data_IF_844939393503
#
_entry.id   IF_844939393503
#
_cell.length_a   1.000
_cell.length_b   1.000
_cell.length_c   1.000
_cell.angle_alpha   90.00
_cell.angle_beta   90.00
_cell.angle_gamma   90.00
#
_symmetry.space_group_name_H-M   'P 1'
#
loop_
_entity.id
_entity.type
_entity.pdbx_description
1 polymer ?
#
# COMPACT_ATOMS: atom_id res chain seq x y z
N UNK A 1 -15.56 7.72 -0.20
CA UNK A 1 -15.14 9.03 -0.77
C UNK A 1 -14.70 8.57 -1.93
N UNK A 2 -15.27 8.97 -3.01
CA UNK A 2 -14.80 8.36 -4.54
C UNK A 2 -13.54 9.04 -4.78
N UNK A 3 -12.85 8.66 -6.27
CA UNK A 3 -11.19 9.10 -6.00
C UNK A 3 -11.70 10.62 -6.79
N UNK A 4 -12.30 11.31 -7.25
CA UNK A 4 -12.26 12.44 -7.70
C UNK A 4 -12.64 13.19 -6.47
N UNK A 5 -13.46 13.10 -5.43
CA UNK A 5 -13.48 13.73 -4.07
C UNK A 5 -11.88 13.67 -3.03
N UNK A 6 -11.13 12.57 -3.31
CA UNK A 6 -10.46 12.59 -2.77
C UNK A 6 -8.81 13.48 -3.32
N UNK A 7 -8.88 13.31 -4.92
CA UNK A 7 -8.25 14.50 -5.68
C UNK A 7 -8.20 15.75 -4.97
N UNK A 8 -9.82 16.19 -5.23
CA UNK A 8 -10.17 17.39 -5.12
C UNK A 8 -9.59 17.83 -3.52
N UNK A 9 -9.83 16.73 -2.39
CA UNK A 9 -9.50 17.23 -1.08
C UNK A 9 -8.10 17.55 -1.03
N UNK A 10 -7.11 16.66 -1.62
CA UNK A 10 -5.79 16.79 -1.50
C UNK A 10 -5.47 17.85 -1.94
N UNK A 11 -6.35 18.00 -2.93
CA UNK A 11 -5.48 19.45 -4.19
C UNK A 11 -5.75 20.92 -3.34
N UNK A 12 -7.06 21.07 -2.41
CA UNK A 12 -7.79 22.24 -1.78
C UNK A 12 -6.81 22.13 -0.70
N UNK A 13 -7.11 21.08 -0.04
CA UNK A 13 -7.07 20.46 1.37
C UNK A 13 -5.48 20.62 2.06
N UNK A 14 -4.61 19.49 1.07
CA UNK A 14 -3.56 18.92 1.52
C UNK A 14 -3.52 17.62 1.71
N UNK A 15 -2.41 17.00 2.06
CA UNK A 15 -2.33 15.31 2.18
C UNK A 15 -3.16 14.99 3.18
N UNK A 16 -2.72 15.78 4.73
CA UNK A 16 -2.93 15.81 5.80
C UNK A 16 -4.98 15.81 6.36
N UNK A 17 -5.25 16.77 5.75
CA UNK A 17 -7.00 16.64 5.29
C UNK A 17 -7.30 15.33 5.37
N UNK A 18 -6.59 14.94 3.89
CA UNK A 18 -6.88 13.68 3.01
C UNK A 18 -6.77 12.38 4.27
N UNK A 19 -5.60 12.32 4.20
CA UNK A 19 -5.37 11.32 5.67
C UNK A 19 -6.19 11.09 6.96
N UNK A 20 -6.57 12.02 7.16
CA UNK A 20 -7.32 12.63 8.65
C UNK A 20 -8.69 11.93 8.08
N UNK A 21 -9.39 12.31 7.41
CA UNK A 21 -10.55 11.90 6.68
C UNK A 21 -10.73 10.28 6.50
N UNK A 22 -9.85 10.26 6.09
CA UNK A 22 -9.64 8.54 5.88
C UNK A 22 -9.45 7.25 7.29
N UNK A 23 -8.39 8.01 7.91
CA UNK A 23 -8.54 7.58 9.44
C UNK A 23 -9.47 7.59 9.74
N UNK A 24 -10.37 8.46 10.04
CA UNK A 24 -12.16 8.74 10.52
C UNK A 24 -13.06 7.32 10.27
N UNK A 25 -12.88 7.40 8.82
CA UNK A 25 -13.51 6.72 8.36
C UNK A 25 -13.11 5.13 8.75
N UNK A 26 -11.97 4.27 8.67
CA UNK A 26 -11.02 3.50 8.83
C UNK A 26 -12.03 3.46 10.13
N UNK A 27 -11.96 4.17 11.21
CA UNK A 27 -12.30 3.79 12.07
C UNK A 27 -13.61 4.01 12.31
N UNK A 28 -14.63 4.27 11.73
CA UNK A 28 -16.17 3.92 11.56
C UNK A 28 -16.41 2.91 11.31
N UNK A 29 -15.58 2.11 9.81
CA UNK A 29 -15.61 0.79 9.79
C UNK A 29 -15.05 -0.39 10.81
N UNK A 30 -14.06 0.13 11.61
CA UNK A 30 -13.29 -0.63 11.83
C UNK A 30 -14.10 -1.51 13.81
N UNK A 31 -14.80 -0.78 14.18
CA UNK A 31 -15.86 -0.60 15.33
C UNK A 31 -16.66 -1.60 15.43
N UNK A 32 -17.02 -1.99 13.35
CA UNK A 32 -18.13 -2.87 13.48
C UNK A 32 -17.62 -3.91 13.26
N UNK A 33 -16.43 -4.29 12.97
CA UNK A 33 -15.89 -5.58 11.94
C UNK A 33 -14.90 -6.11 13.16
N UNK A 34 -14.44 -7.27 12.93
CA UNK A 34 -13.67 -8.06 13.86
C UNK A 34 -11.83 -7.81 13.75
N UNK A 35 -12.11 -8.14 11.80
CA UNK A 35 -11.01 -7.62 10.89
C UNK A 35 -11.30 -6.80 9.79
N UNK A 36 -10.52 -6.25 9.08
CA UNK A 36 -10.97 -5.01 8.49
C UNK A 36 -9.70 -5.48 7.42
N UNK A 37 -9.78 -5.57 6.27
CA UNK A 37 -8.74 -5.51 5.33
C UNK A 37 -8.73 -4.44 4.42
N UNK A 38 -7.66 -3.15 4.43
CA UNK A 38 -7.40 -2.80 3.68
C UNK A 38 -6.83 -2.53 2.43
N UNK A 39 -7.30 -2.53 1.16
CA UNK A 39 -7.11 -2.16 0.13
C UNK A 39 -6.03 -1.41 -0.18
N UNK A 40 -4.48 -1.43 -0.39
CA UNK A 40 -4.35 0.15 -0.84
C UNK A 40 -4.83 0.76 -1.89
N UNK A 41 -4.73 2.27 -2.15
CA UNK A 41 -4.47 2.94 -3.25
C UNK A 41 -3.83 2.64 -4.13
N UNK A 42 -4.24 2.07 -5.58
CA UNK A 42 -3.81 2.13 -6.68
C UNK A 42 -3.51 3.53 -7.39
N UNK A 43 -2.68 4.09 -7.19
CA UNK A 43 -2.25 5.36 -7.60
C UNK A 43 -1.73 5.50 -9.02
N UNK A 44 -1.09 4.50 -9.74
CA UNK A 44 -0.25 4.45 -10.73
C UNK A 44 -0.93 4.96 -11.57
N UNK A 45 -2.28 6.04 -11.97
CA UNK A 45 -2.36 6.50 -12.93
C UNK A 45 -2.96 8.04 -12.82
N UNK A 46 -2.27 8.51 -11.50
CA UNK A 46 -2.41 9.83 -11.04
C UNK A 46 -1.23 10.84 -10.93
N UNK A 47 -1.11 12.26 -10.62
CA UNK A 47 0.32 13.05 -10.48
C UNK A 47 0.46 12.84 -8.72
N UNK A 48 0.06 12.17 -7.86
CA UNK A 48 -0.19 12.03 -6.37
C UNK A 48 1.41 11.68 -6.20
N UNK A 49 2.16 12.10 -5.02
CA UNK A 49 3.64 12.16 -4.91
C UNK A 49 3.19 10.20 -4.10
N UNK A 50 4.79 9.51 -4.62
CA UNK A 50 4.88 8.33 -3.96
C UNK A 50 3.67 7.46 -2.97
N UNK A 51 2.95 6.87 -3.82
CA UNK A 51 2.04 5.84 -3.66
C UNK A 51 2.19 5.13 -2.20
N UNK A 52 3.67 4.46 -2.73
CA UNK A 52 3.95 4.04 -1.47
C UNK A 52 4.10 4.69 -0.64
N UNK A 53 4.61 5.41 -0.36
CA UNK A 53 4.86 6.57 1.39
C UNK A 53 3.51 6.81 1.58
N UNK A 54 2.56 7.12 0.78
CA UNK A 54 0.84 7.23 1.45
C UNK A 54 0.27 6.21 1.80
N UNK A 55 0.43 5.16 1.33
CA UNK A 55 0.07 3.77 1.84
C UNK A 55 0.71 3.40 2.92
N UNK A 56 1.72 3.63 3.18
CA UNK A 56 2.71 3.32 4.44
C UNK A 56 2.11 4.36 5.55
N UNK A 57 2.07 5.45 5.54
CA UNK A 57 1.34 6.45 6.23
C UNK A 57 0.14 6.18 6.61
N UNK A 58 -0.97 5.34 5.95
CA UNK A 58 -2.07 5.23 6.20
C UNK A 58 -2.01 3.80 6.93
N UNK A 59 -1.27 2.90 6.44
CA UNK A 59 -1.23 1.95 7.17
C UNK A 59 -0.38 1.93 8.84
N UNK A 60 0.48 2.72 9.03
CA UNK A 60 0.77 2.93 10.19
C UNK A 60 -0.25 4.38 11.32
N UNK A 61 -1.05 5.14 10.22
CA UNK A 61 -2.27 5.76 11.11
C UNK A 61 -3.68 4.42 11.59
N UNK A 62 -3.49 3.86 10.52
CA UNK A 62 -4.61 2.69 10.81
C UNK A 62 -4.16 1.62 11.99
N UNK A 63 -2.76 1.80 12.09
CA UNK A 63 -2.50 0.44 12.99
C UNK A 63 -3.02 -1.11 12.64
N UNK A 64 -2.36 -0.96 11.32
CA UNK A 64 -2.52 -2.56 10.44
C UNK A 64 -1.02 -3.16 10.05
N UNK A 65 -0.69 -3.70 9.92
CA UNK A 65 0.23 -4.81 9.51
C UNK A 65 0.09 -4.79 8.27
N UNK A 66 1.14 -4.98 7.36
CA UNK A 66 1.44 -4.61 5.63
C UNK A 66 1.51 -5.73 5.43
N UNK A 67 0.35 -6.12 4.25
CA UNK A 67 1.49 -7.64 3.11
C UNK A 67 1.31 -6.88 1.80
N UNK A 68 2.87 -6.33 1.55
CA UNK A 68 3.37 -6.05 0.46
C UNK A 68 2.88 -7.26 -0.79
N UNK A 69 2.64 -7.29 -2.04
CA UNK A 69 2.54 -7.49 -3.21
C UNK A 69 3.41 -6.95 -4.60
N UNK A 70 3.95 -7.82 -5.04
CA UNK A 70 5.29 -7.30 -5.96
C UNK A 70 4.77 -8.02 -7.14
N UNK A 71 4.87 -7.53 -8.44
CA UNK A 71 4.46 -8.30 -9.68
C UNK A 71 5.76 -8.62 -9.89
N UNK A 72 5.33 -10.24 -10.36
CA UNK A 72 7.04 -11.25 -10.93
C UNK A 72 6.46 -11.14 -12.25
N UNK A 73 5.66 -10.56 -13.37
CA UNK A 73 5.35 -10.62 -14.57
C UNK A 73 5.78 -10.24 -15.84
N UNK A 74 6.54 -11.30 -16.50
CA UNK A 74 8.11 -11.20 -17.16
C UNK A 74 9.28 -10.51 -16.54
N UNK A 75 9.48 -10.79 -15.87
CA UNK A 75 10.70 -10.62 -14.51
C UNK A 75 11.11 -12.18 -14.38
N UNK A 76 12.45 -12.76 -14.49
CA UNK A 76 12.98 -13.54 -13.52
C UNK A 76 13.34 -13.43 -12.14
N UNK A 77 13.91 -14.61 -11.91
CA UNK A 77 14.12 -14.80 -10.18
C UNK A 77 14.58 -14.11 -9.79
N UNK A 78 15.86 -13.58 -10.40
CA UNK A 78 16.52 -12.88 -9.58
C UNK A 78 16.28 -11.27 -9.15
N UNK A 79 15.68 -10.66 -10.69
CA UNK A 79 15.14 -9.27 -10.29
C UNK A 79 13.99 -9.12 -9.62
N UNK A 80 13.14 -10.21 -9.54
CA UNK A 80 11.89 -10.49 -8.53
C UNK A 80 11.95 -9.94 -6.85
N UNK A 81 13.33 -10.71 -6.79
CA UNK A 81 13.78 -11.02 -5.51
C UNK A 81 14.25 -9.60 -5.33
N UNK A 82 15.22 -8.86 -5.58
CA UNK A 82 15.77 -8.07 -5.36
C UNK A 82 14.70 -6.81 -5.33
N UNK A 83 13.82 -6.59 -6.16
CA UNK A 83 12.67 -5.44 -6.09
C UNK A 83 11.93 -5.99 -5.18
N UNK A 84 11.38 -7.21 -4.35
CA UNK A 84 10.78 -7.75 -3.45
C UNK A 84 11.49 -7.37 -1.88
N UNK A 85 12.78 -7.42 -1.94
CA UNK A 85 13.79 -6.46 -0.88
C UNK A 85 13.36 -4.96 -0.79
N UNK A 86 13.71 -4.30 -2.01
CA UNK A 86 13.35 -3.37 -2.23
C UNK A 86 12.18 -2.86 -1.22
N UNK A 87 10.97 -3.30 -2.07
CA UNK A 87 9.68 -3.07 -1.63
C UNK A 87 9.42 -3.39 -0.06
N UNK A 88 10.22 -4.60 0.52
CA UNK A 88 10.69 -4.49 1.86
C UNK A 88 10.78 -3.46 2.82
N UNK A 89 12.23 -2.95 2.51
CA UNK A 89 13.33 -2.28 2.75
C UNK A 89 12.17 -0.74 2.65
N UNK A 90 12.04 -0.37 1.81
CA UNK A 90 10.66 1.13 2.00
C UNK A 90 10.11 1.22 2.74
N UNK A 91 9.11 0.25 3.04
CA UNK A 91 7.77 0.17 3.90
C UNK A 91 8.62 0.16 5.29
N UNK A 92 9.35 -0.68 5.23
CA UNK A 92 10.34 -0.95 6.90
C UNK A 92 10.81 0.38 7.10
N UNK A 93 11.48 1.24 6.21
CA UNK A 93 11.83 2.20 6.39
C UNK A 93 11.30 3.54 7.08
N UNK A 94 10.08 2.92 6.64
CA UNK A 94 8.64 4.24 6.55
C UNK A 94 8.03 3.66 8.12
N UNK A 95 8.35 2.65 8.83
CA UNK A 95 7.97 2.47 10.30
C UNK A 95 6.72 1.27 10.04
N UNK A 96 6.50 0.71 8.82
CA UNK A 96 5.40 -0.36 8.84
C UNK A 96 5.80 -1.44 9.60
N UNK A 97 4.80 -2.27 9.93
CA UNK A 97 4.66 -3.55 10.73
C UNK A 97 4.64 -4.37 9.59
N UNK A 98 5.52 -5.03 8.75
CA UNK A 98 5.32 -5.55 7.70
C UNK A 98 5.16 -7.19 7.63
N UNK A 99 4.01 -7.53 8.08
CA UNK A 99 3.76 -9.02 8.45
C UNK A 99 4.15 -9.89 7.01
N UNK A 100 4.37 -9.70 5.60
CA UNK A 100 4.63 -10.96 4.67
C UNK A 100 5.21 -9.67 3.36
N UNK A 101 5.78 -10.45 2.24
CA UNK A 101 6.03 -9.90 1.27
C UNK A 101 5.65 -11.23 0.48
N UNK A 102 4.50 -10.93 -1.00
CA UNK A 102 4.02 -11.79 -2.08
C UNK A 102 4.73 -10.96 -3.37
N UNK A 103 4.87 -12.41 -3.86
CA UNK A 103 5.15 -12.30 -4.96
C UNK A 103 4.19 -12.81 -6.07
N UNK A 104 3.87 -12.19 -6.65
CA UNK A 104 2.38 -12.53 -7.61
C UNK A 104 2.69 -12.79 -8.78
N UNK A 105 1.98 -13.13 -10.10
CA UNK A 105 2.37 -14.14 -10.99
C UNK A 105 3.76 -14.16 -11.87
N UNK A 106 4.33 -14.95 -11.26
CA UNK A 106 5.92 -15.68 -11.78
C UNK A 106 5.50 -16.83 -12.30
N UNK A 107 6.46 -16.95 -13.23
CA UNK A 107 6.47 -17.82 -14.14
C UNK A 107 6.60 -18.92 -13.60
N UNK A 108 6.40 -20.55 -14.25
CA UNK A 108 6.30 -21.23 -13.29
C UNK A 108 7.51 -21.83 -13.18
N UNK A 109 8.59 -21.82 -13.87
CA UNK A 109 10.23 -21.90 -13.87
C UNK A 109 10.74 -21.07 -13.27
N UNK A 110 10.50 -19.88 -12.59
CA UNK A 110 10.74 -19.17 -11.71
C UNK A 110 10.42 -19.33 -10.06
N UNK A 111 9.29 -19.82 -10.19
CA UNK A 111 8.87 -20.26 -9.14
C UNK A 111 9.77 -21.24 -7.73
N UNK A 112 10.39 -22.23 -8.21
CA UNK A 112 11.03 -23.03 -7.00
C UNK A 112 12.89 -22.48 -7.04
N UNK A 113 12.98 -21.29 -7.59
CA UNK A 113 14.62 -20.71 -7.75
C UNK A 113 14.74 -19.18 -6.85
#
# INVERSE_FOLDING_TARGET
LDYHEASAVQAEKGTDELVSRLVERFHQVARDYEVVLVLGSDFAATQLPDELALNARLANEFGASVIAVVGGKGQNAESVRAETRNAYRAYAGLGCDVLAMVVNRVASEDRAT
#
